data_IF_747699086562
#
_entry.id   IF_747699086562
#
_cell.length_a   1.000
_cell.length_b   1.000
_cell.length_c   1.000
_cell.angle_alpha   90.00
_cell.angle_beta   90.00
_cell.angle_gamma   90.00
#
_symmetry.space_group_name_H-M   'P 1'
#
loop_
_entity.id
_entity.type
_entity.pdbx_description
1 polymer ?
#
# COMPACT_ATOMS: atom_id res chain seq x y z
N UNK A 1 58.22 -1.93 28.35
CA UNK A 1 56.50 -2.38 28.27
C UNK A 1 56.24 -1.89 29.58
N UNK A 2 55.06 -0.77 28.94
CA UNK A 2 54.02 -0.75 30.34
C UNK A 2 52.59 -1.37 30.41
N UNK A 3 52.49 -1.90 32.08
CA UNK A 3 51.75 -2.84 32.18
C UNK A 3 50.91 -2.16 33.42
N UNK A 4 49.76 -2.75 33.44
CA UNK A 4 49.09 -2.51 34.89
C UNK A 4 49.70 -3.23 35.89
N UNK A 5 49.60 -2.91 37.10
CA UNK A 5 50.02 -3.85 38.21
C UNK A 5 49.65 -5.32 38.63
N UNK A 6 48.63 -5.96 37.53
CA UNK A 6 48.76 -7.17 37.68
C UNK A 6 49.14 -8.02 36.53
N UNK A 7 50.49 -7.13 36.08
CA UNK A 7 50.90 -7.72 34.64
C UNK A 7 50.02 -7.67 33.25
N UNK A 8 48.97 -6.99 33.36
CA UNK A 8 48.37 -7.44 32.14
C UNK A 8 48.64 -5.99 31.02
N UNK A 9 48.67 -5.87 29.75
CA UNK A 9 49.50 -5.20 29.05
C UNK A 9 48.05 -3.88 29.16
N UNK A 10 48.90 -2.76 28.87
CA UNK A 10 47.77 -1.52 28.34
C UNK A 10 47.30 -1.49 27.09
N UNK A 11 48.18 -2.13 26.00
CA UNK A 11 47.93 -1.91 25.01
C UNK A 11 46.98 -2.87 24.17
N UNK A 12 46.63 -3.09 25.35
CA UNK A 12 45.16 -4.47 24.55
C UNK A 12 43.71 -3.72 24.06
N UNK A 13 43.62 -2.82 23.84
CA UNK A 13 42.70 -1.72 23.28
C UNK A 13 42.95 -0.68 22.40
N UNK A 14 43.14 -0.70 21.32
CA UNK A 14 43.45 0.31 20.20
C UNK A 14 42.56 1.40 19.91
N UNK A 15 41.85 2.02 19.40
CA UNK A 15 41.37 3.08 18.50
C UNK A 15 41.40 2.01 17.20
N UNK A 16 40.21 1.75 16.28
CA UNK A 16 40.33 1.72 15.03
C UNK A 16 40.51 3.24 14.01
N UNK A 17 41.60 2.84 12.98
CA UNK A 17 41.85 3.93 11.93
C UNK A 17 40.85 4.29 10.76
N UNK A 18 40.05 3.17 10.96
CA UNK A 18 39.09 2.72 10.27
C UNK A 18 37.45 2.28 10.82
N UNK A 19 36.52 2.44 10.42
CA UNK A 19 35.83 2.58 11.40
C UNK A 19 34.32 1.94 10.15
N UNK A 20 33.66 0.96 9.97
CA UNK A 20 33.11 0.42 8.82
C UNK A 20 31.53 0.95 9.67
N UNK A 21 30.41 1.71 8.96
CA UNK A 21 29.05 2.38 9.91
C UNK A 21 28.25 0.94 9.72
N UNK A 22 27.48 0.84 10.49
CA UNK A 22 26.06 -0.02 10.27
C UNK A 22 25.24 0.50 9.98
N UNK A 23 23.94 0.44 9.80
CA UNK A 23 22.53 0.48 9.51
C UNK A 23 21.95 1.22 10.77
N UNK A 24 22.34 0.71 12.24
CA UNK A 24 21.82 1.31 13.56
C UNK A 24 22.37 2.73 13.49
N UNK A 25 23.86 3.10 13.18
CA UNK A 25 24.52 4.23 13.10
C UNK A 25 24.08 5.21 11.92
N UNK A 26 23.14 4.77 11.40
CA UNK A 26 22.23 5.82 11.24
C UNK A 26 21.10 6.55 11.35
N UNK A 27 20.74 7.75 11.51
CA UNK A 27 19.70 8.41 11.68
C UNK A 27 18.26 7.62 11.39
N UNK A 28 17.46 7.39 12.36
CA UNK A 28 16.25 6.62 12.07
C UNK A 28 15.50 7.51 10.34
N UNK A 29 15.51 6.25 9.60
CA UNK A 29 15.39 7.00 8.49
C UNK A 29 14.47 6.14 7.77
N UNK A 30 12.99 6.50 7.04
CA UNK A 30 12.46 5.85 5.89
C UNK A 30 12.07 6.45 4.56
N UNK A 31 12.02 5.23 3.36
CA UNK A 31 11.71 5.82 2.27
C UNK A 31 10.41 6.18 1.81
N UNK A 32 9.85 7.28 1.10
CA UNK A 32 9.17 7.15 0.32
C UNK A 32 8.66 6.07 -1.19
N UNK A 33 7.66 5.57 -1.44
CA UNK A 33 8.22 4.89 -2.99
C UNK A 33 6.58 5.44 -3.35
N UNK A 34 7.06 5.92 -5.22
CA UNK A 34 5.53 5.36 -5.64
C UNK A 34 5.80 4.76 -6.76
N UNK A 35 5.17 4.04 -7.12
CA UNK A 35 4.53 3.08 -8.79
C UNK A 35 2.94 3.21 -9.69
N UNK A 36 3.63 3.03 -10.69
CA UNK A 36 2.07 3.03 -11.48
C UNK A 36 1.84 1.58 -11.46
N UNK A 37 1.09 0.68 -12.01
CA UNK A 37 0.46 -0.87 -12.40
C UNK A 37 1.15 -0.43 -13.57
N UNK A 38 0.91 -1.79 -14.22
CA UNK A 38 0.83 -2.15 -15.69
C UNK A 38 -0.57 -1.53 -16.00
N UNK A 39 -1.00 -1.05 -17.69
CA UNK A 39 -2.36 -0.85 -17.74
C UNK A 39 -3.31 -2.12 -17.46
N UNK A 40 -4.27 -2.40 -17.30
CA UNK A 40 -5.30 -3.34 -18.06
C UNK A 40 -6.43 -3.68 -18.69
N UNK A 41 -7.10 -4.17 -18.93
CA UNK A 41 -8.25 -3.80 -20.08
C UNK A 41 -9.27 -5.19 -19.55
N UNK A 42 -10.03 -4.63 -18.79
CA UNK A 42 -11.08 -5.22 -17.88
C UNK A 42 -12.40 -6.15 -19.42
N UNK A 43 -12.45 -5.23 -20.80
CA UNK A 43 -13.15 -5.08 -21.62
C UNK A 43 -14.91 -4.41 -20.95
N UNK A 44 -15.78 -5.17 -20.98
CA UNK A 44 -17.11 -4.88 -21.17
C UNK A 44 -17.55 -6.22 -20.22
N UNK A 45 -18.35 -5.73 -19.18
CA UNK A 45 -19.13 -6.81 -18.36
C UNK A 45 -20.54 -6.50 -18.08
N UNK A 46 -21.44 -7.70 -18.10
CA UNK A 46 -22.70 -7.56 -18.14
C UNK A 46 -22.93 -6.97 -16.31
N UNK A 47 -24.49 -6.37 -16.06
CA UNK A 47 -25.15 -6.61 -15.02
C UNK A 47 -25.69 -7.85 -14.69
N UNK A 48 -26.51 -8.08 -13.45
CA UNK A 48 -27.29 -9.44 -13.46
C UNK A 48 -28.70 -8.65 -14.64
N UNK A 49 -29.24 -10.68 -14.89
CA UNK A 49 -30.36 -10.19 -15.14
C UNK A 49 -31.63 -9.68 -14.71
N UNK A 50 -32.65 -8.68 -14.30
CA UNK A 50 -33.60 -8.52 -13.68
C UNK A 50 -34.69 -7.65 -14.18
N UNK A 51 -35.51 -7.34 -13.34
CA UNK A 51 -36.08 -5.83 -13.92
C UNK A 51 -37.74 -5.94 -14.29
N UNK A 52 -38.25 -7.32 -14.45
CA UNK A 52 -39.24 -7.64 -15.21
C UNK A 52 -40.07 -7.57 -13.92
N UNK A 53 -40.95 -6.73 -14.45
CA UNK A 53 -42.75 -6.31 -13.15
C UNK A 53 -43.67 -6.15 -14.54
N UNK A 54 -44.58 -6.47 -13.59
CA UNK A 54 -46.54 -5.83 -14.70
C UNK A 54 -47.02 -5.13 -14.00
N UNK A 55 -47.82 -3.97 -14.57
CA UNK A 55 -48.64 -3.47 -13.43
C UNK A 55 -50.07 -4.23 -13.61
N UNK A 56 -50.73 -3.56 -12.72
CA UNK A 56 -51.98 -4.33 -12.75
C UNK A 56 -53.39 -3.44 -12.66
N UNK A 57 -54.28 -3.55 -13.58
CA UNK A 57 -55.37 -2.54 -13.44
C UNK A 57 -56.50 -3.02 -13.60
N UNK A 58 -57.82 -2.40 -13.51
CA UNK A 58 -59.53 -2.89 -13.65
C UNK A 58 -59.89 -2.36 -15.22
N UNK A 59 -60.33 -3.34 -15.72
CA UNK A 59 -60.80 -3.02 -16.93
C UNK A 59 -61.96 -1.84 -16.89
N UNK A 60 -62.07 -1.28 -17.68
CA UNK A 60 -63.37 -0.15 -17.57
C UNK A 60 -64.38 -0.13 -18.18
N UNK A 61 -65.42 0.28 -18.03
CA UNK A 61 -66.95 0.56 -18.96
C UNK A 61 -66.80 1.45 -19.76
N UNK A 62 -66.41 0.51 -21.18
CA UNK A 62 -65.84 1.22 -22.38
C UNK A 62 -64.63 0.70 -23.28
N UNK A 63 -64.03 -0.54 -22.03
CA UNK A 63 -62.95 -1.83 -23.50
C UNK A 63 -64.16 -2.14 -24.23
N UNK A 64 -63.72 -2.25 -25.42
CA UNK A 64 -64.63 -2.81 -26.51
C UNK A 64 -64.20 -3.87 -26.70
N UNK A 65 -65.03 -5.46 -26.71
CA UNK A 65 -64.61 -6.65 -26.83
C UNK A 65 -63.58 -6.13 -28.42
N UNK A 66 -62.95 -6.85 -28.96
CA UNK A 66 -61.98 -6.43 -30.03
C UNK A 66 -61.82 -5.98 -30.29
N UNK A 67 -61.20 -4.78 -29.12
CA UNK A 67 -60.58 -3.38 -29.25
C UNK A 67 -59.24 -3.86 -28.56
N UNK A 68 -58.12 -4.07 -29.43
CA UNK A 68 -56.65 -4.29 -29.04
C UNK A 68 -56.37 -2.58 -28.90
N UNK A 69 -56.57 -2.59 -27.65
CA UNK A 69 -55.96 -1.70 -26.90
C UNK A 69 -54.14 -1.39 -26.97
N UNK A 70 -53.77 -0.14 -27.34
CA UNK A 70 -52.89 0.10 -27.19
C UNK A 70 -52.25 -0.48 -25.61
N UNK A 71 -53.16 -1.18 -24.46
CA UNK A 71 -53.11 -1.16 -23.35
C UNK A 71 -52.17 -2.34 -22.83
N UNK A 72 -51.27 -3.15 -23.78
CA UNK A 72 -50.43 -3.46 -23.44
C UNK A 72 -51.17 -4.70 -23.19
N UNK A 73 -52.26 -5.07 -22.90
CA UNK A 73 -52.90 -6.12 -22.20
C UNK A 73 -52.78 -7.64 -23.45
N UNK A 74 -52.65 -8.69 -22.76
CA UNK A 74 -53.18 -10.00 -23.60
C UNK A 74 -54.68 -10.48 -23.42
N UNK A 75 -55.33 -9.87 -22.07
CA UNK A 75 -56.55 -10.27 -21.91
C UNK A 75 -57.45 -9.32 -22.87
N UNK A 76 -58.75 -10.30 -23.32
CA UNK A 76 -59.48 -9.54 -24.32
C UNK A 76 -60.92 -9.18 -23.61
N UNK A 77 -61.54 -9.45 -22.42
CA UNK A 77 -62.83 -8.98 -22.10
C UNK A 77 -62.65 -8.26 -21.03
N UNK A 78 -64.06 -7.44 -21.37
CA UNK A 78 -64.33 -6.11 -21.14
C UNK A 78 -64.73 -5.76 -19.94
N UNK A 79 -64.87 -6.36 -18.87
CA UNK A 79 -64.38 -6.78 -17.37
C UNK A 79 -63.41 -7.02 -16.67
N UNK A 80 -62.37 -7.35 -17.00
CA UNK A 80 -62.00 -8.45 -16.44
C UNK A 80 -60.17 -7.38 -15.72
N UNK A 81 -59.57 -7.94 -15.07
CA UNK A 81 -58.89 -7.32 -14.74
C UNK A 81 -57.44 -7.66 -16.12
N UNK A 82 -56.54 -6.35 -16.22
CA UNK A 82 -55.68 -6.50 -16.64
C UNK A 82 -54.48 -5.97 -16.57
N UNK A 83 -53.19 -6.88 -17.13
CA UNK A 83 -51.83 -6.40 -16.99
C UNK A 83 -51.29 -5.92 -18.22
N UNK A 84 -50.23 -5.01 -17.89
CA UNK A 84 -49.17 -4.53 -19.04
C UNK A 84 -48.29 -5.97 -19.20
N UNK A 85 -47.77 -5.96 -20.80
CA UNK A 85 -47.01 -7.19 -20.73
C UNK A 85 -45.65 -6.63 -20.36
N UNK A 86 -44.72 -7.53 -19.71
CA UNK A 86 -43.57 -6.97 -19.37
C UNK A 86 -42.23 -7.47 -20.44
N UNK A 87 -41.52 -6.24 -20.21
CA UNK A 87 -40.26 -6.60 -21.55
C UNK A 87 -39.01 -7.77 -21.46
N UNK A 88 -39.37 -9.03 -19.80
CA UNK A 88 -38.56 -9.27 -19.63
C UNK A 88 -37.75 -9.12 -18.27
N UNK A 89 -36.78 -10.31 -17.71
CA UNK A 89 -35.57 -9.43 -17.54
C UNK A 89 -34.71 -9.05 -18.51
N UNK A 90 -34.19 -8.19 -18.18
CA UNK A 90 -32.59 -7.51 -19.01
C UNK A 90 -31.30 -7.31 -18.21
N UNK A 91 -30.43 -6.74 -18.87
CA UNK A 91 -28.98 -6.87 -18.23
C UNK A 91 -28.35 -5.46 -18.90
N UNK A 92 -27.17 -4.94 -18.70
CA UNK A 92 -26.59 -3.74 -19.05
C UNK A 92 -25.71 -4.27 -19.32
N UNK A 93 -24.70 -4.02 -20.58
CA UNK A 93 -23.34 -3.91 -20.87
C UNK A 93 -22.50 -2.86 -20.36
N UNK A 94 -21.73 -2.85 -19.70
CA UNK A 94 -20.93 -1.60 -19.06
C UNK A 94 -18.72 -1.87 -19.38
N UNK A 95 -18.62 -0.67 -20.16
CA UNK A 95 -17.12 -0.58 -20.32
C UNK A 95 -16.32 -0.33 -19.34
N UNK A 96 -15.47 -0.91 -19.06
CA UNK A 96 -14.49 -0.71 -18.00
C UNK A 96 -13.20 0.18 -18.44
N UNK A 97 -13.08 -0.51 -19.73
CA UNK A 97 -11.65 -0.28 -20.57
C UNK A 97 -10.19 -0.19 -19.73
N UNK A 98 -9.22 0.08 -20.67
CA UNK A 98 -7.80 0.37 -19.82
C UNK A 98 -7.49 1.24 -19.19
N UNK A 99 -7.14 0.21 -17.86
CA UNK A 99 -7.29 1.59 -16.53
C UNK A 99 -5.42 0.81 -15.76
N UNK A 100 -4.90 2.10 -15.15
CA UNK A 100 -3.87 1.33 -13.99
C UNK A 100 -4.10 1.93 -12.61
N UNK A 101 -3.54 1.81 -11.63
CA UNK A 101 -3.60 2.58 -10.49
C UNK A 101 -2.29 2.86 -9.99
N UNK A 102 -2.46 4.02 -9.54
CA UNK A 102 -1.20 4.55 -8.56
C UNK A 102 -0.84 3.87 -7.19
N UNK A 103 0.42 3.33 -7.04
CA UNK A 103 0.82 2.83 -5.21
C UNK A 103 1.69 3.61 -4.98
N UNK A 104 1.34 3.65 -3.87
CA UNK A 104 2.47 4.60 -3.03
C UNK A 104 2.37 4.31 -1.43
N UNK A 105 3.60 4.26 -0.55
CA UNK A 105 4.11 4.01 0.39
C UNK A 105 5.32 4.64 1.21
N UNK A 106 5.47 4.71 2.54
CA UNK A 106 6.65 5.06 2.79
C UNK A 106 6.92 3.47 3.73
N UNK A 107 8.09 3.03 3.61
CA UNK A 107 8.45 2.12 4.57
C UNK A 107 8.94 1.90 5.75
N UNK A 108 8.94 1.06 6.73
CA UNK A 108 9.17 1.36 8.22
C UNK A 108 10.41 2.27 7.87
N UNK A 109 10.44 2.86 9.39
CA UNK A 109 12.03 3.72 9.77
C UNK A 109 13.18 2.14 10.42
N UNK A 110 14.50 2.89 8.88
CA UNK A 110 15.44 1.85 9.67
C UNK A 110 16.41 2.86 10.65
N UNK A 111 17.41 2.40 10.84
CA UNK A 111 18.64 3.11 11.88
C UNK A 111 17.99 3.47 12.92
N UNK A 112 18.83 3.43 13.74
CA UNK A 112 18.62 4.25 15.60
C UNK A 112 19.46 5.67 16.06
N UNK A 113 20.23 5.77 15.24
CA UNK A 113 21.31 6.90 15.56
C UNK A 113 22.39 6.30 16.51
N UNK A 114 22.39 5.09 16.83
CA UNK A 114 23.86 4.44 17.76
C UNK A 114 24.77 5.24 17.86
N UNK A 115 25.14 4.98 18.84
CA UNK A 115 26.78 5.93 19.15
C UNK A 115 28.00 5.22 18.13
N UNK A 116 28.72 5.90 17.62
CA UNK A 116 29.96 5.59 17.43
C UNK A 116 31.27 5.80 18.07
N UNK A 117 31.85 4.56 18.34
CA UNK A 117 33.00 4.39 19.43
C UNK A 117 34.30 5.23 18.88
N UNK A 118 34.54 6.32 19.09
CA UNK A 118 35.63 6.33 18.20
C UNK A 118 36.97 6.70 19.38
N UNK A 119 36.81 6.30 20.55
CA UNK A 119 37.80 6.44 21.19
C UNK A 119 39.45 5.86 21.09
N UNK A 120 40.20 6.52 20.71
CA UNK A 120 41.47 5.95 20.49
C UNK A 120 42.21 6.44 22.09
N UNK A 121 42.78 4.62 22.47
CA UNK A 121 43.32 4.60 23.84
C UNK A 121 44.67 4.39 23.87
N UNK A 122 45.64 4.94 22.79
CA UNK A 122 46.89 5.31 22.81
C UNK A 122 47.41 6.51 22.96
N UNK A 123 47.44 7.19 24.14
CA UNK A 123 48.73 8.52 24.53
C UNK A 123 49.66 7.72 24.26
N UNK A 124 50.24 9.07 23.27
CA UNK A 124 51.80 8.99 22.91
C UNK A 124 52.67 9.65 23.55
N UNK A 125 52.62 9.42 25.22
CA UNK A 125 53.74 9.51 25.69
C UNK A 125 55.15 9.59 25.23
N UNK A 126 55.76 10.83 24.87
CA UNK A 126 57.02 11.26 24.36
C UNK A 126 58.05 11.32 25.63
N UNK A 127 58.57 10.66 25.58
CA UNK A 127 59.80 10.25 27.41
C UNK A 127 61.07 10.98 26.41
N UNK A 128 61.00 12.37 27.15
CA UNK A 128 62.41 13.44 26.86
C UNK A 128 63.48 12.51 27.95
N UNK A 129 64.53 11.76 27.88
CA UNK A 129 65.10 11.27 28.78
C UNK A 129 65.85 12.16 29.53
N UNK A 130 66.18 12.04 31.19
CA UNK A 130 66.59 12.53 32.46
C UNK A 130 68.27 13.00 31.56
N UNK A 131 68.98 13.83 31.44
CA UNK A 131 70.16 14.16 31.62
C UNK A 131 70.91 14.40 32.98
N UNK A 132 70.82 13.15 33.95
CA UNK A 132 71.15 13.12 35.16
C UNK A 132 72.91 13.29 34.10
N UNK A 133 74.08 14.24 34.43
CA UNK A 133 75.35 14.80 34.55
C UNK A 133 75.96 14.31 35.77
N UNK A 134 76.44 13.17 35.67
CA UNK A 134 77.72 13.10 36.88
C UNK A 134 78.67 13.56 36.23
N UNK A 135 79.53 14.74 36.61
CA UNK A 135 81.08 14.54 36.04
C UNK A 135 81.46 14.45 37.71
N UNK A 136 83.06 13.65 37.74
CA UNK A 136 83.80 13.22 37.96
C UNK A 136 84.59 14.45 39.24
#
# INVERSE_FOLDING_TARGET
>A
RLAKADGSNVFTTGGADAIKLTEAQLPAHGHYFSATTSSYDYGSKQTNTTGQHYHVYAGVAGDSWNARGGDGSNNQWKYATKNTNPAGNHAHTVTLGPHSHNVSGTTGKTGSGSEIDITNSLYHLKWAGNKNKIIV
#
